data_IF_719261332519
#
_entry.id   IF_719261332519
#
_cell.length_a   1.000
_cell.length_b   1.000
_cell.length_c   1.000
_cell.angle_alpha   90.00
_cell.angle_beta   90.00
_cell.angle_gamma   90.00
#
_symmetry.space_group_name_H-M   'P 1'
#
loop_
_entity.id
_entity.type
_entity.pdbx_description
1 polymer ?
#
# COMPACT_ATOMS: atom_id res chain seq x y z
N UNK A 1 -21.30 -4.08 2.17
CA UNK A 1 -20.29 -4.49 2.96
C UNK A 1 -19.97 -3.00 3.77
N UNK A 2 -19.60 -1.79 3.41
CA UNK A 2 -19.50 -1.10 4.38
C UNK A 2 -20.92 -0.76 4.94
N UNK A 3 -21.69 -0.53 4.19
CA UNK A 3 -22.87 -0.29 5.25
C UNK A 3 -23.34 -0.86 6.27
N UNK A 4 -22.74 -2.11 6.45
CA UNK A 4 -23.49 -3.33 7.01
C UNK A 4 -22.11 -3.06 8.40
N UNK A 5 -21.26 -2.29 8.03
CA UNK A 5 -19.47 -2.89 9.18
C UNK A 5 -19.98 -1.11 9.77
N UNK A 6 -20.03 -0.02 8.98
CA UNK A 6 -19.95 1.36 9.38
C UNK A 6 -21.32 2.30 10.01
N UNK A 7 -22.64 1.21 9.42
CA UNK A 7 -24.04 2.53 9.90
C UNK A 7 -23.82 3.13 8.61
N UNK A 8 -22.93 3.36 7.60
CA UNK A 8 -22.89 4.70 6.65
C UNK A 8 -23.65 3.92 5.20
N UNK A 9 -24.17 4.53 4.08
CA UNK A 9 -24.49 4.11 2.79
C UNK A 9 -23.26 4.15 2.17
N UNK A 10 -22.97 3.29 1.26
CA UNK A 10 -22.29 2.94 -0.24
C UNK A 10 -22.01 4.31 -0.73
N UNK A 11 -22.98 4.97 -0.88
CA UNK A 11 -22.80 6.54 -1.55
C UNK A 11 -22.10 7.43 -0.53
N UNK A 12 -22.77 7.64 0.47
CA UNK A 12 -21.65 8.21 1.94
C UNK A 12 -20.40 7.89 1.87
N UNK A 13 -20.18 6.77 1.94
CA UNK A 13 -18.66 5.86 2.04
C UNK A 13 -17.81 6.78 0.77
N UNK A 14 -18.50 6.34 -0.06
CA UNK A 14 -18.09 6.85 -1.56
C UNK A 14 -17.74 8.49 -1.84
N UNK A 15 -18.51 9.14 -1.18
CA UNK A 15 -18.56 10.60 -1.35
C UNK A 15 -17.57 10.91 -0.49
N UNK A 16 -17.83 10.33 1.07
CA UNK A 16 -15.96 10.84 1.44
C UNK A 16 -15.02 10.29 1.20
N UNK A 17 -14.61 9.06 0.51
CA UNK A 17 -13.30 8.81 -0.28
C UNK A 17 -13.63 9.95 -1.70
N UNK A 18 -14.00 9.82 -2.38
CA UNK A 18 -13.96 10.76 -3.29
C UNK A 18 -13.37 12.24 -2.75
N UNK A 19 -13.71 12.93 -1.79
CA UNK A 19 -13.90 13.86 -1.23
C UNK A 19 -11.98 13.72 -0.99
N UNK A 20 -11.68 12.79 -0.29
CA UNK A 20 -10.55 12.46 0.15
C UNK A 20 -9.12 12.50 -1.12
N UNK A 21 -9.94 11.86 -1.88
CA UNK A 21 -9.33 10.85 -3.05
C UNK A 21 -8.75 11.60 -4.52
N UNK A 22 -9.51 12.55 -4.49
CA UNK A 22 -9.04 13.61 -6.09
C UNK A 22 -8.83 12.64 -7.20
N UNK A 23 -9.03 12.55 -8.03
CA UNK A 23 -9.15 12.36 -9.53
C UNK A 23 -7.49 12.20 -9.37
N UNK A 24 -7.09 11.24 -9.50
CA UNK A 24 -5.29 11.09 -9.88
C UNK A 24 -5.72 10.13 -11.05
N UNK A 25 -4.68 10.21 -12.13
CA UNK A 25 -4.36 9.02 -13.19
C UNK A 25 -4.73 7.73 -12.98
N UNK A 26 -4.90 6.54 -13.31
CA UNK A 26 -4.42 5.64 -12.88
C UNK A 26 -3.36 5.01 -13.81
N UNK A 27 -2.35 4.53 -12.43
CA UNK A 27 -1.01 3.82 -12.89
C UNK A 27 -1.44 2.79 -13.99
N UNK A 28 -0.59 2.33 -15.12
CA UNK A 28 -1.03 1.69 -15.75
C UNK A 28 -0.72 0.17 -15.65
N UNK A 29 -1.13 -0.69 -15.78
CA UNK A 29 -0.72 -2.27 -15.18
C UNK A 29 1.22 -2.69 -16.10
N UNK A 30 1.08 -2.16 -16.98
CA UNK A 30 2.30 -2.53 -17.48
C UNK A 30 3.98 -1.86 -16.97
N UNK A 31 3.27 -1.06 -15.67
CA UNK A 31 4.70 -0.49 -14.88
C UNK A 31 4.76 -0.89 -13.94
N UNK A 32 3.61 -1.69 -13.50
CA UNK A 32 3.32 -2.39 -12.12
C UNK A 32 3.99 -4.26 -12.84
N UNK A 33 3.60 -4.57 -13.70
CA UNK A 33 4.75 -5.62 -14.21
C UNK A 33 5.90 -5.33 -14.80
N UNK A 34 6.22 -4.56 -15.22
CA UNK A 34 7.88 -4.06 -15.63
C UNK A 34 8.89 -4.50 -13.89
N UNK A 35 8.27 -3.69 -13.14
CA UNK A 35 8.32 -3.45 -11.67
C UNK A 35 9.04 -5.55 -11.18
N UNK A 36 8.31 -6.44 -11.34
CA UNK A 36 8.02 -7.52 -11.44
C UNK A 36 8.90 -8.38 -12.10
N UNK A 37 9.37 -7.84 -13.14
CA UNK A 37 10.47 -8.21 -14.38
C UNK A 37 11.74 -8.29 -14.01
N UNK A 38 12.15 -8.08 -12.57
CA UNK A 38 13.69 -7.84 -12.25
C UNK A 38 14.36 -9.05 -12.07
N UNK A 39 15.93 -9.23 -12.24
CA UNK A 39 16.72 -10.32 -12.13
C UNK A 39 17.40 -10.12 -11.01
N UNK A 40 17.28 -11.60 -10.11
CA UNK A 40 17.49 -11.68 -9.02
C UNK A 40 18.75 -10.67 -8.39
N UNK A 41 19.81 -10.33 -9.34
CA UNK A 41 20.86 -9.24 -9.35
C UNK A 41 20.15 -7.96 -8.66
N UNK A 42 19.13 -7.49 -9.93
CA UNK A 42 18.66 -6.40 -9.90
C UNK A 42 17.85 -6.42 -8.29
N UNK A 43 17.20 -7.11 -8.04
CA UNK A 43 16.69 -7.01 -6.87
C UNK A 43 17.34 -6.83 -5.09
N UNK A 44 18.55 -7.58 -5.25
CA UNK A 44 19.59 -7.34 -4.77
C UNK A 44 19.83 -6.06 -4.87
N UNK A 45 20.23 -5.91 -5.58
CA UNK A 45 20.68 -3.97 -5.29
C UNK A 45 19.78 -3.23 -5.09
N UNK A 46 18.31 -3.38 -5.85
CA UNK A 46 16.69 -3.11 -5.24
C UNK A 46 16.94 -2.49 -3.53
N UNK A 47 17.40 -3.84 -3.17
CA UNK A 47 17.16 -3.72 -1.81
C UNK A 47 18.01 -3.16 -0.90
N UNK A 48 19.09 -2.95 -1.72
CA UNK A 48 20.33 -2.25 -1.20
C UNK A 48 20.16 -0.99 -0.99
N UNK A 49 19.77 -0.67 -2.05
CA UNK A 49 19.12 0.66 -2.71
C UNK A 49 17.99 1.12 -1.44
N UNK A 50 17.17 0.20 -1.05
CA UNK A 50 16.34 0.81 -0.03
C UNK A 50 16.80 1.05 1.37
N UNK A 51 17.43 0.35 1.50
CA UNK A 51 18.62 -0.15 2.97
C UNK A 51 19.00 1.66 2.79
N UNK A 52 19.94 1.66 1.73
CA UNK A 52 20.50 3.57 1.92
C UNK A 52 19.88 4.32 2.21
N UNK A 53 18.63 4.17 1.51
CA UNK A 53 17.62 5.30 1.31
C UNK A 53 16.92 5.31 2.78
N UNK A 54 16.27 4.36 3.15
CA UNK A 54 15.98 4.46 4.50
C UNK A 54 16.45 5.01 5.74
N UNK A 55 17.91 4.34 5.71
CA UNK A 55 18.87 5.36 6.58
C UNK A 55 18.82 7.06 6.42
N UNK A 56 18.11 7.70 4.84
CA UNK A 56 18.25 8.75 4.85
C UNK A 56 16.72 9.53 5.12
N UNK A 57 16.11 8.58 5.84
CA UNK A 57 14.93 9.40 6.07
C UNK A 57 14.92 10.36 7.38
N UNK A 58 13.75 10.28 7.82
CA UNK A 58 13.17 10.95 8.88
C UNK A 58 11.83 11.17 9.12
N UNK A 59 11.27 10.89 10.29
CA UNK A 59 10.08 11.21 10.81
C UNK A 59 9.54 12.37 10.57
N UNK A 60 8.36 12.31 10.07
CA UNK A 60 7.56 14.15 10.07
C UNK A 60 6.16 13.57 9.84
N UNK A 61 5.34 14.63 10.15
CA UNK A 61 3.86 15.11 10.84
C UNK A 61 3.50 16.08 9.43
N UNK A 62 2.52 16.16 9.31
CA UNK A 62 1.76 17.22 8.71
C UNK A 62 2.58 17.28 6.86
N UNK A 63 2.60 16.63 6.34
CA UNK A 63 3.43 15.84 4.90
C UNK A 63 1.85 16.35 4.10
N UNK A 64 2.63 17.13 2.97
CA UNK A 64 1.69 17.45 1.87
C UNK A 64 0.65 16.51 1.46
N UNK A 65 1.04 15.02 1.16
CA UNK A 65 0.36 14.14 0.62
C UNK A 65 -0.54 13.41 1.43
N UNK A 66 -0.30 13.12 2.54
CA UNK A 66 -1.05 12.76 3.69
C UNK A 66 -2.22 13.59 3.79
N UNK A 67 -1.72 14.87 4.33
CA UNK A 67 -3.04 16.24 4.52
C UNK A 67 -3.64 16.29 3.25
N UNK A 68 -3.07 16.11 1.79
CA UNK A 68 -4.53 15.72 1.13
C UNK A 68 -5.30 15.16 0.80
N UNK A 69 -4.87 13.80 1.86
CA UNK A 69 -5.35 12.36 2.02
C UNK A 69 -6.35 12.23 3.07
N UNK A 70 -6.34 13.44 4.02
CA UNK A 70 -7.17 13.58 5.52
C UNK A 70 -6.26 13.22 6.56
N UNK A 71 -4.84 13.24 5.91
CA UNK A 71 -4.03 12.46 7.11
C UNK A 71 -3.33 13.52 7.89
N UNK A 72 -3.55 15.09 8.02
CA UNK A 72 -2.54 15.98 8.48
C UNK A 72 -1.74 15.90 9.64
N UNK A 73 -2.24 15.38 10.48
CA UNK A 73 -1.30 14.66 11.80
C UNK A 73 -0.58 13.24 11.86
N UNK A 74 -0.97 12.64 10.59
CA UNK A 74 -0.11 11.33 10.92
C UNK A 74 1.37 11.28 10.60
N UNK A 75 2.06 10.75 11.14
CA UNK A 75 3.58 10.82 11.43
C UNK A 75 3.69 9.38 10.05
N UNK A 76 4.49 9.81 8.97
CA UNK A 76 5.32 9.47 8.11
C UNK A 76 7.07 9.24 7.96
N UNK A 77 7.07 8.23 6.69
CA UNK A 77 8.83 8.23 6.86
C UNK A 77 9.27 9.67 5.90
N UNK A 78 9.64 9.85 5.41
CA UNK A 78 9.86 11.18 4.75
C UNK A 78 11.48 11.07 4.25
N UNK A 79 11.90 11.40 3.06
CA UNK A 79 12.91 11.57 2.58
C UNK A 79 13.81 12.77 3.03
N UNK A 80 15.33 12.67 3.23
CA UNK A 80 15.85 13.69 3.44
C UNK A 80 16.79 14.13 2.48
N UNK A 81 16.89 14.02 1.60
CA UNK A 81 17.69 13.79 0.07
C UNK A 81 16.67 13.72 -1.24
N UNK A 82 17.10 14.48 -2.28
CA UNK A 82 16.07 13.83 -3.21
C UNK A 82 16.62 12.90 -3.99
N UNK A 83 15.67 11.55 -4.89
CA UNK A 83 15.70 10.44 -5.18
C UNK A 83 15.26 10.48 -6.59
N UNK A 84 15.88 9.75 -7.54
CA UNK A 84 14.94 9.55 -8.78
C UNK A 84 14.79 7.85 -9.15
N UNK A 85 13.71 7.59 -9.01
CA UNK A 85 13.34 6.45 -9.41
C UNK A 85 12.27 6.13 -10.94
N UNK A 86 12.04 5.02 -11.46
CA UNK A 86 10.93 5.15 -12.20
C UNK A 86 10.74 5.93 -13.27
N UNK A 87 11.64 7.38 -13.73
CA UNK A 87 11.47 8.22 -14.39
C UNK A 87 11.08 9.85 -13.54
N UNK A 88 10.69 9.36 -12.45
CA UNK A 88 9.92 10.20 -11.44
C UNK A 88 11.32 10.84 -10.37
N UNK A 89 11.44 12.17 -9.97
CA UNK A 89 11.88 13.04 -8.99
C UNK A 89 11.10 13.07 -7.86
N UNK A 90 11.84 12.48 -6.77
CA UNK A 90 11.58 12.64 -5.14
C UNK A 90 12.03 13.57 -4.59
N UNK A 91 12.02 14.58 -3.87
CA UNK A 91 12.29 15.60 -3.06
C UNK A 91 12.42 15.25 -1.56
N UNK A 92 13.45 16.08 -0.97
CA UNK A 92 13.22 15.99 0.68
C UNK A 92 11.77 15.90 0.98
N UNK A 93 11.20 15.44 2.15
CA UNK A 93 9.99 15.67 2.37
C UNK A 93 9.17 14.64 2.05
N UNK A 94 9.29 14.11 0.90
CA UNK A 94 8.19 13.14 0.14
C UNK A 94 8.07 11.65 0.93
N UNK A 95 7.31 11.51 0.91
CA UNK A 95 6.97 10.19 1.87
C UNK A 95 7.27 8.85 1.12
N UNK A 96 8.10 8.21 2.41
CA UNK A 96 8.66 6.78 2.09
C UNK A 96 8.01 5.57 2.73
N UNK A 97 7.39 4.34 1.93
CA UNK A 97 7.00 3.06 2.50
C UNK A 97 8.03 2.02 2.25
N UNK A 98 8.43 1.74 3.15
CA UNK A 98 9.07 0.58 3.20
C UNK A 98 8.36 -0.87 3.07
N UNK A 99 8.85 -1.76 2.12
CA UNK A 99 8.40 -3.06 1.65
C UNK A 99 9.40 -4.00 2.27
N UNK A 100 8.53 -4.90 2.81
CA UNK A 100 8.94 -6.12 3.82
C UNK A 100 8.79 -7.48 2.99
N UNK A 101 9.06 -8.36 2.93
CA UNK A 101 8.87 -10.08 2.24
C UNK A 101 8.48 -10.86 3.46
N UNK A 102 7.89 -11.86 3.18
CA UNK A 102 7.34 -12.87 3.87
C UNK A 102 7.87 -12.90 5.23
N UNK A 103 9.35 -12.75 4.56
CA UNK A 103 10.37 -13.38 6.06
C UNK A 103 10.89 -11.76 6.92
N UNK A 104 10.11 -10.61 6.53
CA UNK A 104 10.49 -9.38 7.56
C UNK A 104 11.66 -9.11 6.59
N UNK A 105 12.45 -9.49 5.59
CA UNK A 105 13.48 -8.62 5.05
C UNK A 105 12.94 -7.02 4.06
N UNK A 106 13.55 -6.31 4.52
CA UNK A 106 13.39 -5.25 3.47
C UNK A 106 13.75 -5.34 2.17
N UNK A 107 13.08 -5.34 1.00
CA UNK A 107 13.30 -5.91 -0.19
C UNK A 107 12.78 -4.56 -1.39
N UNK A 108 12.15 -3.66 -0.80
CA UNK A 108 12.20 -2.29 -1.90
C UNK A 108 11.46 -1.51 -1.11
N UNK A 109 11.57 0.04 -1.51
CA UNK A 109 10.79 0.86 -0.62
C UNK A 109 9.92 1.74 -1.90
N UNK A 110 8.44 2.20 -1.77
CA UNK A 110 7.85 2.94 -2.48
C UNK A 110 7.63 4.69 -2.26
N UNK A 111 7.84 5.09 -2.67
CA UNK A 111 7.86 6.83 -2.58
C UNK A 111 6.55 7.40 -3.17
N UNK A 112 6.27 8.47 -2.54
CA UNK A 112 5.74 8.62 -3.15
C UNK A 112 5.11 10.36 -2.78
N UNK A 113 5.25 11.42 -3.72
CA UNK A 113 5.16 12.79 -3.46
C UNK A 113 4.28 13.32 -3.38
N UNK A 114 3.94 14.92 -2.81
CA UNK A 114 3.22 16.02 -2.59
C UNK A 114 1.94 15.57 -3.39
N UNK A 115 1.99 15.50 -5.46
CA UNK A 115 0.86 15.30 -5.91
C UNK A 115 0.40 13.91 -6.17
N UNK A 116 0.79 12.91 -5.29
CA UNK A 116 0.34 11.82 -5.13
C UNK A 116 1.13 10.49 -6.58
N UNK A 117 2.02 11.07 -7.17
CA UNK A 117 3.02 10.12 -7.60
C UNK A 117 3.77 8.88 -6.98
N UNK A 118 3.02 7.73 -7.10
CA UNK A 118 3.88 6.47 -6.25
C UNK A 118 4.68 5.67 -7.59
N UNK A 119 6.04 5.47 -7.08
CA UNK A 119 7.03 4.78 -8.13
C UNK A 119 7.69 4.01 -6.55
N UNK A 120 7.62 2.50 -6.88
CA UNK A 120 8.78 1.49 -6.53
C UNK A 120 10.29 1.64 -6.75
N UNK A 121 11.36 1.00 -6.02
CA UNK A 121 12.36 1.75 -6.84
C UNK A 121 12.30 -0.15 -8.20
N UNK A 122 13.34 0.83 -8.81
CA UNK A 122 13.42 -0.02 -10.00
C UNK A 122 13.48 -1.56 -9.81
N UNK A 123 13.63 -2.89 -10.90
CA UNK A 123 14.28 -3.69 -10.54
C UNK A 123 13.87 -4.53 -8.38
N UNK A 124 13.62 -3.98 -7.70
CA UNK A 124 12.56 -4.50 -6.54
C UNK A 124 11.67 -5.52 -6.69
N UNK A 125 11.27 -6.18 -5.54
CA UNK A 125 10.26 -6.87 -5.14
C UNK A 125 9.15 -5.91 -4.70
N UNK A 126 8.09 -6.76 -5.74
CA UNK A 126 7.15 -5.86 -4.75
C UNK A 126 5.98 -7.00 -5.07
N UNK A 127 5.98 -8.36 -5.94
CA UNK A 127 5.07 -9.48 -5.71
C UNK A 127 5.67 -10.03 -4.56
N UNK A 128 4.43 -10.47 -3.70
CA UNK A 128 4.25 -10.73 -2.42
C UNK A 128 5.14 -9.96 -1.11
N UNK A 129 5.71 -8.40 -1.86
CA UNK A 129 6.17 -7.81 -0.47
C UNK A 129 5.00 -6.98 0.06
N UNK A 130 5.00 -6.14 1.30
CA UNK A 130 4.20 -5.22 2.02
C UNK A 130 4.71 -4.63 2.84
N UNK A 131 4.07 -3.15 3.06
CA UNK A 131 4.03 -2.86 3.85
C UNK A 131 3.17 -3.30 5.12
N UNK A 132 3.08 -3.08 6.44
CA UNK A 132 1.82 -3.56 7.56
C UNK A 132 2.61 -2.15 8.31
N UNK A 133 1.01 -1.77 8.45
CA UNK A 133 0.73 -0.90 9.59
C UNK A 133 0.14 -1.57 10.85
N UNK A 134 0.45 -1.37 12.21
CA UNK A 134 0.37 -1.83 12.84
C UNK A 134 -0.99 -1.47 13.70
N UNK A 135 -2.09 -2.66 13.83
CA UNK A 135 -3.01 -2.33 15.10
C UNK A 135 -3.18 -2.64 16.18
N UNK A 136 -3.68 -1.92 17.04
CA UNK A 136 -3.71 -1.98 18.43
C UNK A 136 -4.50 -2.70 19.48
N UNK A 137 -5.39 -3.27 18.25
CA UNK A 137 -6.29 -4.27 18.71
C UNK A 137 -5.57 -5.60 18.28
N UNK A 138 -5.90 -6.44 19.10
CA UNK A 138 -4.87 -7.84 19.02
C UNK A 138 -5.47 -8.31 17.95
N UNK A 139 -4.16 -8.58 17.52
CA UNK A 139 -3.96 -9.56 15.80
C UNK A 139 -4.23 -10.84 16.58
N UNK A 140 -5.07 -11.46 15.59
CA UNK A 140 -5.53 -12.61 16.03
C UNK A 140 -7.57 -12.94 15.10
N UNK A 141 -7.96 -12.02 14.78
CA UNK A 141 -9.68 -12.68 14.91
C UNK A 141 -9.74 -11.82 12.93
N UNK A 142 -9.34 -10.62 12.83
CA UNK A 142 -9.22 -10.00 11.49
C UNK A 142 -7.98 -9.14 10.68
N UNK A 143 -7.29 -9.71 9.47
CA UNK A 143 -6.43 -8.67 8.87
C UNK A 143 -7.05 -8.34 7.55
N UNK A 144 -6.50 -6.78 7.42
CA UNK A 144 -7.11 -6.68 6.11
C UNK A 144 -5.89 -6.50 5.13
N UNK A 145 -6.20 -6.29 3.84
CA UNK A 145 -5.26 -6.05 2.61
C UNK A 145 -5.96 -4.87 1.87
N UNK A 146 -6.10 -3.66 1.92
CA UNK A 146 -5.89 -2.83 0.68
C UNK A 146 -4.59 -2.32 0.38
N UNK A 147 -5.11 -2.10 -1.07
CA UNK A 147 -3.99 -2.02 -2.51
C UNK A 147 -3.66 -0.35 -2.03
N UNK A 148 -3.59 0.59 -1.83
CA UNK A 148 -3.21 1.74 -1.50
C UNK A 148 -2.80 1.90 -0.27
N UNK A 149 -1.50 2.70 -0.13
CA UNK A 149 -1.09 3.29 1.14
C UNK A 149 -2.08 4.45 1.82
N UNK A 150 -2.64 5.10 1.35
CA UNK A 150 -4.00 6.03 2.08
C UNK A 150 -5.26 5.93 2.37
N UNK A 151 -5.97 4.40 1.72
CA UNK A 151 -6.74 3.13 1.63
C UNK A 151 -6.63 2.41 3.08
N UNK A 152 -5.51 2.16 2.53
CA UNK A 152 -5.11 1.21 4.06
C UNK A 152 -4.75 2.13 5.44
N UNK A 153 -4.48 3.13 5.25
CA UNK A 153 -4.53 4.68 6.59
C UNK A 153 -6.09 4.35 7.16
N UNK A 154 -6.57 4.78 5.64
CA UNK A 154 -8.39 5.00 5.95
C UNK A 154 -8.69 3.46 6.78
N UNK A 155 -8.59 2.78 6.49
CA UNK A 155 -9.08 1.33 7.00
C UNK A 155 -8.54 0.87 8.72
N UNK A 156 -7.33 1.53 8.56
CA UNK A 156 -6.40 1.12 9.52
C UNK A 156 -7.21 2.45 10.77
N UNK A 157 -7.57 3.61 10.87
CA UNK A 157 -8.12 4.57 11.07
C UNK A 157 -9.32 4.31 11.39
N UNK A 158 -10.25 3.99 10.89
CA UNK A 158 -11.51 3.24 11.16
C UNK A 158 -11.78 2.52 12.34
N UNK A 159 -10.63 1.30 11.69
CA UNK A 159 -10.86 0.21 12.52
C UNK A 159 -9.85 -0.32 13.66
N UNK A 160 -8.85 0.13 13.81
CA UNK A 160 -7.75 0.42 14.56
C UNK A 160 -7.62 -1.33 14.52
N UNK A 161 -7.75 -1.84 13.51
CA UNK A 161 -6.86 -3.20 12.75
C UNK A 161 -6.05 -3.46 12.02
N UNK A 162 -4.88 -4.16 11.99
CA UNK A 162 -3.69 -4.23 11.74
C UNK A 162 -4.42 -4.65 10.00
N UNK A 163 -3.19 -3.96 8.92
CA UNK A 163 -3.52 -3.51 7.54
C UNK A 163 -2.35 -3.81 6.61
N UNK A 164 -2.49 -4.79 5.89
CA UNK A 164 -1.15 -5.31 4.94
C UNK A 164 -1.30 -4.21 3.58
N UNK A 165 -0.60 -3.54 3.10
CA UNK A 165 -0.58 -2.37 2.14
C UNK A 165 -0.33 -3.36 1.21
N UNK A 166 -0.91 -3.60 0.14
CA UNK A 166 -0.59 -4.31 -1.51
C UNK A 166 0.40 -3.57 -2.33
N UNK A 167 0.02 -2.11 -2.07
CA UNK A 167 0.72 -1.35 -3.33
C UNK A 167 0.66 -1.17 -4.58
N UNK A 168 0.08 -2.40 -5.27
CA UNK A 168 -0.81 -2.63 -6.25
C UNK A 168 -1.73 -3.61 -6.49
N UNK A 169 -2.77 -3.59 -7.25
CA UNK A 169 -3.79 -4.17 -7.03
C UNK A 169 -3.78 -5.88 -7.97
N UNK A 170 -2.47 -5.85 -8.52
CA UNK A 170 -1.80 -6.70 -9.08
C UNK A 170 -1.05 -8.21 -7.74
N UNK A 171 -0.61 -7.42 -6.80
CA UNK A 171 -0.34 -7.70 -5.55
C UNK A 171 -1.48 -8.52 -4.68
N UNK A 172 -2.56 -7.83 -4.77
CA UNK A 172 -3.45 -8.54 -3.70
C UNK A 172 -3.58 -9.81 -3.37
N UNK A 173 -3.61 -10.35 -4.72
CA UNK A 173 -3.51 -12.09 -4.93
C UNK A 173 -2.46 -12.92 -3.72
N UNK A 174 -1.07 -12.55 -4.06
CA UNK A 174 0.09 -12.89 -3.16
C UNK A 174 -0.11 -12.68 -2.05
N UNK A 175 -0.73 -11.29 -1.79
CA UNK A 175 -0.69 -10.92 0.00
C UNK A 175 -1.80 -11.78 0.34
N UNK A 176 -2.80 -12.22 -0.31
CA UNK A 176 -3.88 -12.86 0.15
C UNK A 176 -3.33 -14.41 0.70
N UNK A 177 -2.79 -14.90 -0.56
CA UNK A 177 -2.27 -16.13 0.13
C UNK A 177 -1.06 -16.44 0.86
N UNK A 178 -0.18 -15.56 1.01
CA UNK A 178 0.66 -15.51 1.81
C UNK A 178 -0.01 -15.01 3.57
N UNK A 179 -0.50 -14.49 3.49
CA UNK A 179 -1.71 -13.58 4.59
C UNK A 179 -2.52 -15.28 5.38
N UNK A 180 -2.91 -16.12 4.40
CA UNK A 180 -4.24 -16.92 4.56
C UNK A 180 -2.85 -18.34 5.15
N UNK A 181 -1.76 -18.45 4.86
CA UNK A 181 -0.76 -19.36 4.69
C UNK A 181 -0.27 -18.78 6.09
N UNK A 182 0.28 -17.38 6.40
CA UNK A 182 0.50 -17.31 7.77
C UNK A 182 -0.52 -16.85 8.99
N UNK A 183 -1.96 -16.54 8.55
CA UNK A 183 -2.78 -17.24 9.58
C UNK A 183 -4.23 -17.46 8.91
N UNK A 184 -4.09 -18.77 9.47
CA UNK A 184 -5.21 -19.83 8.59
C UNK A 184 -6.38 -19.23 9.70
N UNK A 185 -6.07 -18.96 11.07
CA UNK A 185 -7.45 -19.05 11.62
C UNK A 185 -8.16 -17.30 11.25
N UNK A 186 -7.52 -16.53 10.54
CA UNK A 186 -7.47 -15.03 10.62
C UNK A 186 -8.78 -15.03 9.83
N UNK A 187 -9.77 -14.00 9.83
CA UNK A 187 -10.76 -13.76 8.68
C UNK A 187 -10.08 -12.65 7.99
N UNK A 188 -9.46 -12.77 6.73
CA UNK A 188 -8.81 -11.59 5.70
C UNK A 188 -10.29 -11.33 5.12
N UNK A 189 -9.51 -10.02 5.08
CA UNK A 189 -10.59 -8.68 4.19
C UNK A 189 -9.68 -8.05 3.45
N UNK A 190 -10.59 -7.84 2.08
CA UNK A 190 -9.81 -7.08 0.99
C UNK A 190 -10.80 -5.50 1.07
N UNK A 191 -9.55 -4.74 1.85
CA UNK A 191 -10.16 -3.61 0.69
C UNK A 191 -9.95 -2.55 -0.71
N UNK A 192 -10.69 -3.39 -1.54
CA UNK A 192 -10.49 -2.78 -2.80
C UNK A 192 -11.23 -1.49 -2.96
N UNK A 193 -9.86 -0.97 -4.10
CA UNK A 193 -10.15 0.86 -4.18
C UNK A 193 -11.36 0.43 -5.69
N UNK A 194 -12.45 1.60 -5.36
CA UNK A 194 -13.74 1.67 -6.49
C UNK A 194 -13.03 2.07 -7.49
N UNK A 195 -12.24 1.19 -8.91
CA UNK A 195 -12.11 1.67 -9.95
C UNK A 195 -13.06 1.79 -11.25
N UNK A 196 -13.05 2.81 -12.02
CA UNK A 196 -14.50 3.34 -12.41
C UNK A 196 -14.53 2.30 -13.71
N UNK A 197 -13.19 1.69 -14.11
CA UNK A 197 -12.92 0.60 -15.04
C UNK A 197 -13.62 -1.00 -14.01
N UNK A 198 -13.55 -0.94 -12.99
CA UNK A 198 -13.88 -2.43 -12.16
C UNK A 198 -12.71 -2.97 -12.08
N UNK A 199 -11.45 -3.23 -12.35
CA UNK A 199 -10.19 -3.84 -12.22
C UNK A 199 -9.85 -4.22 -10.84
N UNK A 200 -9.92 -3.15 -10.26
CA UNK A 200 -9.49 -3.31 -8.48
C UNK A 200 -10.42 -3.80 -7.89
N UNK A 201 -12.13 -3.63 -8.24
CA UNK A 201 -12.85 -4.99 -7.78
C UNK A 201 -12.62 -6.21 -7.76
N UNK A 202 -12.44 -6.51 -9.40
CA UNK A 202 -12.07 -8.47 -9.80
C UNK A 202 -11.20 -8.83 -9.06
N UNK A 203 -10.06 -7.78 -9.47
CA UNK A 203 -8.35 -8.41 -8.63
C UNK A 203 -8.69 -8.61 -7.25
N UNK A 204 -9.28 -7.90 -6.75
CA UNK A 204 -9.81 -7.95 -4.64
C UNK A 204 -10.94 -9.06 -5.20
N UNK A 205 -11.76 -9.38 -5.25
CA UNK A 205 -12.30 -10.37 -5.33
C UNK A 205 -12.20 -12.05 -5.88
N UNK A 206 -11.47 -11.85 -6.70
CA UNK A 206 -10.23 -13.20 -7.31
C UNK A 206 -9.35 -13.41 -6.04
N UNK A 207 -8.77 -12.52 -5.28
CA UNK A 207 -7.73 -12.43 -4.39
C UNK A 207 -8.70 -13.00 -3.13
N UNK A 208 -9.98 -12.42 -2.98
CA UNK A 208 -10.74 -12.85 -1.68
C UNK A 208 -11.33 -14.67 -1.76
N UNK A 209 -11.63 -14.67 -2.81
CA UNK A 209 -12.20 -16.31 -3.49
C UNK A 209 -10.93 -17.38 -3.09
N UNK A 210 -9.62 -16.72 -3.12
CA UNK A 210 -8.47 -17.75 -3.02
C UNK A 210 -8.26 -18.14 -1.84
N UNK A 211 -8.85 -17.12 -0.79
CA UNK A 211 -8.28 -17.59 0.53
C UNK A 211 -9.36 -17.79 1.60
N UNK A 212 -10.58 -18.00 1.02
CA UNK A 212 -12.08 -18.84 1.13
C UNK A 212 -11.59 -20.32 1.39
N UNK A 213 -11.21 -20.87 0.68
CA UNK A 213 -10.61 -22.82 0.45
C UNK A 213 -10.15 -23.13 1.48
#
# INVERSE_FOLDING_TARGET
LVEKVFGISASEAAGKVNAVTGHLPPVSPEVVAAADAGTEADRKAAAALAVRLLEKTRPATGNAYLTCKGFPARECLTLTTSHKTGGVAYRAGDVVVPLYDGTGALVNLQLINAEGLKRTLKGGLVKGACHLIDGQKQAGKRLWIAEGYATALTVHHLTGETVMVALSSVNLLSLASLARQKHPACKIILAADRDLNGDGQTKAAAAAAACEG
#
